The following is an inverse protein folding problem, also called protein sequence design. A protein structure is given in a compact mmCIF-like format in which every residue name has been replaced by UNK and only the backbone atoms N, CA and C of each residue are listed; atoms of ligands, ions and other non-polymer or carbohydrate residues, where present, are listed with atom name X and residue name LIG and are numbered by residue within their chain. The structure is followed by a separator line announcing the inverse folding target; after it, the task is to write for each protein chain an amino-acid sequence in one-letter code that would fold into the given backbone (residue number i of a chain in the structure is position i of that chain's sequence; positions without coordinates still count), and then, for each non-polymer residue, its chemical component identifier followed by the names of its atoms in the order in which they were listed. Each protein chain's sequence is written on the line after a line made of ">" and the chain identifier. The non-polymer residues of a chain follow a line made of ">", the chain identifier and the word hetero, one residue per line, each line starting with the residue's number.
data_IF_226063106874
#
_entry.id   IF_226063106874
#
_cell.length_a   1.000
_cell.length_b   1.000
_cell.length_c   1.000
_cell.angle_alpha   90.00
_cell.angle_beta   90.00
_cell.angle_gamma   90.00
#
_symmetry.space_group_name_H-M   'P 1'
#
loop_
_entity.id
_entity.type
_entity.pdbx_description
1 polymer ?
#
# COMPACT_ATOMS: atom_id res chain seq x y z
N UNK A 1 0.81 19.35 15.91
CA UNK A 1 -0.44 19.05 16.08
C UNK A 1 -0.36 17.26 15.90
N UNK A 2 -1.03 16.96 17.00
CA UNK A 2 -1.34 15.37 17.01
C UNK A 2 -1.98 14.60 15.81
N UNK A 3 -2.76 15.32 15.77
CA UNK A 3 -3.60 14.83 14.17
C UNK A 3 -2.35 14.20 13.60
N UNK A 4 -1.46 15.14 13.38
CA UNK A 4 -0.41 14.71 12.24
C UNK A 4 0.22 13.37 11.91
N UNK A 5 0.51 12.63 12.87
CA UNK A 5 1.05 11.21 13.25
C UNK A 5 -0.50 10.60 13.04
N UNK A 6 -1.45 10.68 12.82
CA UNK A 6 -2.57 9.47 12.29
C UNK A 6 -2.81 9.85 11.35
N UNK A 7 -2.66 11.53 10.67
CA UNK A 7 -3.23 11.72 9.91
C UNK A 7 -1.99 11.08 8.39
N UNK A 8 -0.72 11.13 8.98
CA UNK A 8 0.08 10.36 7.83
C UNK A 8 -0.50 9.04 7.61
N UNK A 9 -0.36 8.15 8.23
CA UNK A 9 -0.71 6.97 8.37
C UNK A 9 -1.88 6.75 7.50
N UNK A 10 -3.40 7.62 7.63
CA UNK A 10 -4.17 7.46 6.65
C UNK A 10 -3.56 8.09 5.64
N UNK A 11 -3.53 8.96 5.67
CA UNK A 11 -3.01 9.49 4.03
C UNK A 11 -1.94 8.99 3.32
N UNK A 12 -1.08 7.50 4.01
CA UNK A 12 -0.53 6.71 3.18
C UNK A 12 -1.19 5.60 2.58
N UNK A 13 -2.54 5.24 3.71
CA UNK A 13 -2.76 4.21 3.38
C UNK A 13 -4.07 4.90 1.78
N UNK A 14 -4.49 6.40 1.80
CA UNK A 14 -5.58 6.07 0.57
C UNK A 14 -3.93 6.60 -0.86
N UNK A 15 -3.28 6.83 -0.54
CA UNK A 15 -2.00 6.83 -1.36
C UNK A 15 -1.78 6.13 -2.08
N UNK A 16 -1.55 5.04 -1.36
CA UNK A 16 -1.18 3.89 -1.65
C UNK A 16 -2.65 3.14 -2.72
N UNK A 17 -3.58 3.32 -2.18
CA UNK A 17 -5.19 2.89 -2.60
C UNK A 17 -5.50 3.55 -3.99
N UNK A 18 -5.12 4.88 -4.31
CA UNK A 18 -5.28 5.40 -5.75
C UNK A 18 -4.01 5.25 -6.38
N UNK A 19 -3.16 5.00 -6.22
CA UNK A 19 -1.60 4.90 -6.60
C UNK A 19 -2.26 3.17 -7.79
N UNK A 20 -2.75 1.97 -6.61
CA UNK A 20 -2.80 0.89 -7.15
C UNK A 20 -4.02 1.13 -8.54
N UNK A 21 -4.80 1.99 -8.06
CA UNK A 21 -6.27 2.21 -8.64
C UNK A 21 -5.86 2.57 -10.01
N UNK A 22 -5.10 2.77 -9.59
CA UNK A 22 -4.51 3.66 -11.65
C UNK A 22 -3.67 2.52 -11.92
N UNK A 23 -2.98 1.71 -11.31
CA UNK A 23 -2.11 0.75 -12.01
C UNK A 23 -2.53 -0.43 -11.93
N UNK A 24 -3.44 -1.25 -11.46
CA UNK A 24 -4.01 -2.06 -11.43
C UNK A 24 -4.89 -2.27 -12.63
N UNK A 25 -5.02 -3.48 -13.57
CA UNK A 25 -6.41 -3.39 -14.37
C UNK A 25 -7.11 -3.90 -13.64
N UNK A 26 -8.52 -3.90 -13.90
CA UNK A 26 -9.15 -4.53 -13.10
C UNK A 26 -9.22 -4.82 -11.84
N UNK A 27 -8.97 -3.18 -11.12
CA UNK A 27 -8.68 -2.86 -9.90
C UNK A 27 -10.32 -2.96 -8.94
N UNK A 28 -11.26 -2.36 -9.83
CA UNK A 28 -12.98 -2.06 -9.13
C UNK A 28 -13.21 -3.78 -9.18
N UNK A 29 -12.62 -4.84 -9.77
CA UNK A 29 -13.10 -6.29 -9.55
C UNK A 29 -12.56 -7.44 -8.51
N UNK A 30 -11.49 -6.57 -7.99
CA UNK A 30 -11.00 -7.15 -6.71
C UNK A 30 -11.72 -7.00 -5.70
N UNK A 31 -11.85 -7.57 -4.71
CA UNK A 31 -12.74 -7.53 -3.50
C UNK A 31 -12.37 -6.36 -2.57
N UNK A 32 -12.75 -5.33 -2.06
CA UNK A 32 -12.34 -4.54 -0.69
C UNK A 32 -11.78 -4.92 0.03
N UNK A 33 -12.27 -5.94 0.44
CA UNK A 33 -11.70 -6.45 1.61
C UNK A 33 -10.20 -7.00 1.28
N UNK A 34 -9.90 -7.53 0.40
CA UNK A 34 -8.79 -7.95 -0.10
C UNK A 34 -7.60 -7.10 -0.60
N UNK A 35 -8.04 -5.77 -1.12
CA UNK A 35 -7.48 -4.39 -0.83
C UNK A 35 -7.20 -3.79 0.03
N UNK A 36 -7.88 -3.80 0.93
CA UNK A 36 -7.95 -2.89 2.51
C UNK A 36 -6.97 -4.15 3.25
N UNK A 37 -7.04 -5.36 2.82
CA UNK A 37 -6.27 -6.89 4.00
C UNK A 37 -4.86 -6.16 3.82
N UNK A 38 -4.79 -5.94 2.12
CA UNK A 38 -3.38 -5.96 1.63
C UNK A 38 -2.67 -4.78 2.23
N UNK A 39 -2.62 -3.98 1.29
CA UNK A 39 -2.25 -2.78 2.36
C UNK A 39 -2.59 -2.20 3.49
N UNK A 40 -3.55 -2.62 4.57
CA UNK A 40 -3.19 -2.43 5.68
C UNK A 40 -1.82 -3.24 6.25
N UNK A 41 -1.76 -4.78 6.01
CA UNK A 41 -0.32 -5.36 6.21
C UNK A 41 0.82 -5.33 5.33
N UNK A 42 0.67 -4.30 4.69
CA UNK A 42 1.80 -3.46 4.35
C UNK A 42 2.21 -2.67 4.59
N UNK A 43 1.43 -1.82 5.20
CA UNK A 43 1.72 -0.66 6.14
C UNK A 43 2.24 -1.43 7.37
N UNK A 44 1.73 -1.90 7.92
CA UNK A 44 2.21 -2.75 9.19
C UNK A 44 3.73 -2.98 9.42
N UNK A 45 4.05 -2.83 8.37
CA UNK A 45 5.12 -3.89 7.81
C UNK A 45 6.21 -3.16 7.44
N UNK A 46 5.43 -1.30 6.80
CA UNK A 46 7.03 -0.93 6.82
C UNK A 46 6.98 0.77 7.72
N UNK A 47 7.90 1.33 7.30
CA UNK A 47 8.24 2.57 8.17
C UNK A 47 8.06 3.71 7.14
N UNK A 48 7.80 4.64 7.37
CA UNK A 48 8.33 5.52 6.00
C UNK A 48 9.25 7.07 6.66
N UNK A 49 10.44 6.89 5.99
CA UNK A 49 11.37 7.19 6.23
C UNK A 49 11.36 8.39 5.34
N UNK A 50 11.35 9.82 5.46
CA UNK A 50 11.32 10.86 4.70
C UNK A 50 10.50 10.54 3.46
N UNK A 51 11.10 10.72 2.24
CA UNK A 51 10.35 10.31 0.67
C UNK A 51 10.39 8.48 0.78
N UNK A 52 10.95 7.69 1.76
CA UNK A 52 11.19 6.45 1.24
C UNK A 52 10.29 5.77 1.74
N UNK A 53 10.30 4.57 1.90
CA UNK A 53 9.03 3.31 2.90
C UNK A 53 10.08 2.85 3.03
N UNK A 54 10.50 1.98 4.18
CA UNK A 54 11.12 1.01 4.74
C UNK A 54 10.47 -0.33 4.87
N UNK A 55 10.81 -1.60 3.92
CA UNK A 55 9.69 -2.25 3.56
C UNK A 55 10.50 -3.77 3.20
N UNK A 56 10.41 -4.41 4.05
CA UNK A 56 11.14 -6.09 4.01
C UNK A 56 12.52 -6.00 3.60
N UNK A 57 12.93 -4.76 5.03
CA UNK A 57 14.59 -4.88 4.95
C UNK A 57 15.03 -4.12 3.73
N UNK A 58 13.97 -3.07 3.14
CA UNK A 58 15.15 -2.63 2.22
C UNK A 58 14.37 -0.81 2.09
N UNK A 59 15.17 -0.20 1.53
CA UNK A 59 14.29 1.28 1.48
C UNK A 59 14.04 1.67 0.33
N UNK A 60 12.46 1.56 -0.33
CA UNK A 60 12.23 1.83 -1.31
C UNK A 60 11.71 3.23 -1.52
N UNK A 61 11.80 3.67 -2.67
CA UNK A 61 11.13 4.70 -2.77
C UNK A 61 9.54 4.51 -3.22
N UNK A 62 8.67 5.44 -2.67
CA UNK A 62 7.27 5.66 -2.60
C UNK A 62 7.16 4.73 -4.02
N UNK A 63 7.13 4.72 -5.33
CA UNK A 63 6.24 4.22 -6.67
C UNK A 63 6.99 2.77 -6.60
N UNK A 64 8.08 2.41 -5.74
CA UNK A 64 8.34 1.18 -5.65
C UNK A 64 7.52 0.35 -4.68
N UNK A 65 7.78 1.49 -3.36
CA UNK A 65 6.82 0.85 -2.59
C UNK A 65 5.15 0.16 -3.10
N UNK A 66 4.67 0.96 -3.64
CA UNK A 66 3.42 0.50 -4.14
C UNK A 66 3.43 -1.09 -5.34
N UNK A 67 4.42 -0.67 -5.78
CA UNK A 67 4.96 -1.56 -6.75
C UNK A 67 5.06 -3.43 -6.30
N UNK A 68 5.59 -3.16 -4.73
CA UNK A 68 5.88 -4.17 -4.14
C UNK A 68 4.17 -5.19 -3.59
N UNK A 69 3.39 -3.85 -3.41
CA UNK A 69 2.25 -4.31 -2.40
C UNK A 69 0.64 -4.39 -3.67
N UNK A 70 1.57 -3.88 -4.86
CA UNK A 70 0.87 -4.33 -6.14
C UNK A 70 0.39 -5.73 -6.48
N UNK A 71 1.98 -6.31 -6.70
CA UNK A 71 2.43 -7.90 -6.66
C UNK A 71 1.61 -8.80 -5.34
N UNK A 72 1.78 -8.15 -4.92
CA UNK A 72 1.39 -8.96 -3.37
C UNK A 72 -0.25 -8.85 -3.57
N UNK A 73 -0.78 -8.08 -3.79
CA UNK A 73 -2.37 -7.90 -4.18
C UNK A 73 -2.73 -8.96 -5.41
N UNK A 74 -2.12 -8.88 -6.43
CA UNK A 74 -2.17 -9.57 -7.85
C UNK A 74 -2.10 -11.10 -7.29
N UNK A 75 -0.98 -11.66 -6.42
CA UNK A 75 -1.07 -12.65 -6.25
C UNK A 75 -1.88 -13.46 -5.08
N UNK A 76 -2.58 -12.29 -4.01
CA UNK A 76 -3.44 -13.06 -3.45
C UNK A 76 -5.03 -12.95 -3.95
N UNK A 77 -5.07 -12.39 -5.08
CA UNK A 77 -6.36 -12.09 -6.05
C UNK A 77 -6.51 -13.70 -6.74
N UNK A 78 -4.83 -13.99 -7.08
CA UNK A 78 -5.02 -15.32 -8.46
C UNK A 78 -5.25 -16.41 -6.98
N UNK A 79 -5.05 -16.27 -6.27
CA UNK A 79 -5.21 -17.71 -5.09
C UNK A 79 -6.39 -17.45 -4.56
N UNK A 80 -7.28 -16.57 -4.44
CA UNK A 80 -8.47 -17.05 -4.24
C UNK A 80 -9.64 -16.43 -4.90
#
# INVERSE_FOLDING_TARGET
>A
MVENVENNNFNLYERVYISLSRTVSNFECISEELKQETITEALKKSQVINEYVKYQGKLLPFHMFVFEVKKNLLSKNLEG
#
